data_IF_905277024519
#
_entry.id   IF_905277024519
#
_cell.length_a   1.000
_cell.length_b   1.000
_cell.length_c   1.000
_cell.angle_alpha   90.00
_cell.angle_beta   90.00
_cell.angle_gamma   90.00
#
_symmetry.space_group_name_H-M   'P 1'
#
loop_
_entity.id
_entity.type
_entity.pdbx_description
1 polymer ?
#
# COMPACT_ATOMS: atom_id res chain seq x y z
N UNK A 1 -23.56 32.80 36.02
CA UNK A 1 -24.95 33.03 35.46
C UNK A 1 -25.09 31.50 34.97
N UNK A 2 -25.79 30.50 35.70
CA UNK A 2 -26.38 29.00 35.23
C UNK A 2 -27.67 29.42 34.44
N UNK A 3 -27.97 29.18 33.31
CA UNK A 3 -28.98 28.52 33.06
C UNK A 3 -29.98 27.59 32.98
N UNK A 4 -30.93 27.83 34.06
CA UNK A 4 -31.65 26.63 34.57
C UNK A 4 -32.70 26.55 33.25
N UNK A 5 -33.17 25.26 32.17
CA UNK A 5 -33.55 25.13 31.36
C UNK A 5 -34.52 24.32 32.01
N UNK A 6 -35.87 25.48 32.99
CA UNK A 6 -36.64 24.70 33.09
C UNK A 6 -37.68 23.99 31.82
N UNK A 7 -37.73 23.15 32.00
CA UNK A 7 -38.77 22.76 31.06
C UNK A 7 -40.30 23.03 31.78
N UNK A 8 -40.40 23.75 30.90
CA UNK A 8 -41.88 24.61 30.68
C UNK A 8 -42.81 23.43 30.25
N UNK A 9 -43.43 23.18 31.36
CA UNK A 9 -44.76 22.42 31.43
C UNK A 9 -45.51 22.78 30.37
N UNK A 10 -46.22 21.84 29.27
CA UNK A 10 -47.28 21.78 28.27
C UNK A 10 -48.70 22.48 28.88
N UNK A 11 -49.26 23.67 29.44
CA UNK A 11 -50.08 23.98 29.70
C UNK A 11 -50.98 23.62 28.62
N UNK A 12 -51.77 22.30 28.75
CA UNK A 12 -52.96 21.67 28.32
C UNK A 12 -53.68 20.46 28.96
N UNK A 13 -54.62 20.55 28.79
CA UNK A 13 -55.71 20.04 29.93
C UNK A 13 -56.10 18.72 29.13
N UNK A 14 -54.86 18.31 28.57
CA UNK A 14 -55.06 16.41 27.72
C UNK A 14 -55.41 15.74 28.78
N UNK A 15 -56.55 14.38 28.03
CA UNK A 15 -57.08 14.17 29.59
C UNK A 15 -56.32 12.87 29.55
N UNK A 16 -55.99 12.57 30.87
CA UNK A 16 -55.40 11.05 30.91
C UNK A 16 -55.77 9.92 29.98
N UNK A 17 -56.57 9.67 29.30
CA UNK A 17 -56.23 9.33 27.86
C UNK A 17 -55.22 9.22 26.51
N UNK A 18 -55.58 10.54 26.49
CA UNK A 18 -54.69 11.23 25.60
C UNK A 18 -52.98 11.12 25.87
N UNK A 19 -52.62 11.60 27.14
CA UNK A 19 -51.59 11.30 27.32
C UNK A 19 -50.83 9.72 27.43
N UNK A 20 -51.40 9.16 27.67
CA UNK A 20 -51.36 7.54 27.76
C UNK A 20 -51.34 7.06 26.07
N UNK A 21 -51.96 7.61 25.51
CA UNK A 21 -51.51 6.94 24.10
C UNK A 21 -50.15 7.69 23.44
N UNK A 22 -49.67 8.87 23.74
CA UNK A 22 -49.03 9.56 23.49
C UNK A 22 -47.88 8.55 23.39
N UNK A 23 -47.33 8.67 25.38
CA UNK A 23 -46.06 7.77 25.76
C UNK A 23 -46.06 6.43 25.05
N UNK A 24 -47.19 5.68 24.79
CA UNK A 24 -47.63 3.81 24.07
C UNK A 24 -47.11 4.30 22.87
N UNK A 25 -47.43 5.17 22.09
CA UNK A 25 -47.14 6.00 20.40
C UNK A 25 -45.14 5.46 20.16
N UNK A 26 -44.92 6.60 21.55
CA UNK A 26 -43.31 6.75 21.78
C UNK A 26 -42.82 5.58 21.88
N UNK A 27 -42.88 4.39 22.82
CA UNK A 27 -42.63 2.90 23.38
C UNK A 27 -42.67 2.51 22.34
N UNK A 28 -44.10 2.01 21.22
CA UNK A 28 -43.97 1.61 20.06
C UNK A 28 -43.05 1.73 18.91
N UNK A 29 -43.13 3.42 18.98
CA UNK A 29 -42.10 3.76 18.02
C UNK A 29 -40.60 3.80 18.59
N UNK A 30 -39.77 3.14 19.15
CA UNK A 30 -38.56 2.71 19.30
C UNK A 30 -37.67 1.26 18.48
N UNK A 31 -36.66 1.33 18.26
CA UNK A 31 -36.39 0.74 17.08
C UNK A 31 -35.61 -0.25 17.93
N UNK A 32 -35.50 -0.02 19.37
CA UNK A 32 -35.18 -0.88 20.75
C UNK A 32 -36.34 -1.37 21.09
N UNK A 33 -36.14 -3.24 21.45
CA UNK A 33 -36.62 -3.77 22.20
C UNK A 33 -37.14 -3.06 23.68
N UNK A 34 -38.60 -2.93 24.24
CA UNK A 34 -38.93 -2.51 25.13
C UNK A 34 -39.39 -3.49 26.24
N UNK A 35 -39.11 -3.80 27.07
CA UNK A 35 -39.94 -4.93 28.40
C UNK A 35 -39.61 -4.26 29.08
N UNK A 36 -40.97 -4.49 30.31
CA UNK A 36 -41.57 -3.78 31.09
C UNK A 36 -41.87 -4.79 32.67
N UNK A 37 -41.17 -5.20 33.56
CA UNK A 37 -41.62 -6.22 34.41
C UNK A 37 -42.16 -5.40 35.75
N UNK A 38 -42.88 -6.48 36.97
CA UNK A 38 -43.31 -5.68 38.43
C UNK A 38 -41.80 -6.10 38.76
N UNK A 39 -42.23 -5.42 40.29
CA UNK A 39 -41.39 -5.72 41.58
C UNK A 39 -41.03 -7.13 42.08
N UNK A 40 -41.59 -7.96 41.21
CA UNK A 40 -41.63 -9.20 41.27
C UNK A 40 -41.29 -10.04 40.53
N UNK A 41 -40.73 -9.52 39.40
CA UNK A 41 -40.26 -10.01 38.16
C UNK A 41 -41.23 -10.66 37.13
N UNK A 42 -42.69 -10.41 37.48
CA UNK A 42 -43.42 -10.30 36.49
C UNK A 42 -43.64 -9.67 35.36
N UNK A 43 -43.82 -10.23 34.07
CA UNK A 43 -43.75 -9.24 33.21
C UNK A 43 -45.19 -8.88 32.96
N UNK A 44 -44.99 -7.06 32.78
CA UNK A 44 -45.93 -6.12 32.77
C UNK A 44 -46.67 -6.19 31.66
N UNK A 45 -45.54 -4.92 30.74
CA UNK A 45 -45.48 -4.87 29.22
C UNK A 45 -44.64 -5.03 27.72
N UNK A 46 -44.70 -4.92 26.75
CA UNK A 46 -43.63 -5.05 25.76
C UNK A 46 -44.14 -4.56 24.67
N UNK A 47 -43.04 -3.70 24.22
CA UNK A 47 -43.48 -3.12 23.09
C UNK A 47 -43.08 -3.90 21.09
N UNK A 48 -43.69 -3.17 20.11
CA UNK A 48 -43.58 -4.58 19.42
C UNK A 48 -42.01 -5.10 18.77
N UNK A 49 -41.06 -4.30 19.17
CA UNK A 49 -39.88 -4.21 18.80
C UNK A 49 -39.02 -5.63 19.66
N UNK A 50 -39.40 -5.35 20.78
CA UNK A 50 -39.08 -6.48 21.25
C UNK A 50 -39.38 -8.23 20.76
N UNK A 51 -40.80 -8.37 20.20
CA UNK A 51 -41.22 -9.48 19.92
C UNK A 51 -40.49 -9.76 18.38
N UNK A 52 -40.38 -8.53 17.50
CA UNK A 52 -39.44 -8.03 16.16
C UNK A 52 -37.83 -9.08 16.52
N UNK A 53 -36.86 -8.48 17.48
CA UNK A 53 -35.69 -8.64 17.59
C UNK A 53 -35.89 -10.19 18.19
N UNK A 54 -36.47 -10.53 19.32
CA UNK A 54 -36.37 -11.55 19.98
C UNK A 54 -36.67 -12.99 18.99
N UNK A 55 -38.02 -12.51 18.42
CA UNK A 55 -39.07 -13.87 18.22
C UNK A 55 -40.42 -14.18 19.31
N UNK A 56 -40.05 -13.23 20.04
CA UNK A 56 -41.04 -13.93 21.37
C UNK A 56 -42.24 -13.08 20.97
N UNK A 57 -43.74 -13.94 20.80
CA UNK A 57 -44.86 -13.17 21.18
C UNK A 57 -45.25 -12.85 22.54
N UNK A 58 -45.55 -11.37 22.55
CA UNK A 58 -45.91 -10.86 24.00
C UNK A 58 -46.82 -11.78 25.34
N UNK A 59 -47.63 -12.96 24.65
CA UNK A 59 -48.30 -14.17 25.52
C UNK A 59 -47.34 -14.73 26.29
N UNK A 60 -46.03 -14.90 25.82
CA UNK A 60 -44.98 -15.59 26.34
C UNK A 60 -44.40 -15.29 27.38
N UNK A 61 -44.54 -14.07 27.60
CA UNK A 61 -43.59 -13.45 28.78
C UNK A 61 -44.50 -12.25 29.79
N UNK A 62 -45.46 -11.89 29.49
CA UNK A 62 -46.56 -11.08 29.93
C UNK A 62 -47.67 -11.52 30.83
N UNK A 63 -47.25 -11.03 32.25
CA UNK A 63 -48.31 -11.64 33.14
C UNK A 63 -47.67 -13.82 33.80
N UNK A 64 -46.20 -12.88 33.43
CA UNK A 64 -45.09 -14.66 33.62
C UNK A 64 -44.19 -13.80 34.56
N UNK A 65 -44.05 -15.17 35.49
CA UNK A 65 -42.67 -14.17 36.24
C UNK A 65 -41.57 -15.05 35.41
N UNK A 66 -40.40 -13.81 35.55
CA UNK A 66 -39.20 -14.39 34.67
C UNK A 66 -38.26 -15.18 35.28
N UNK A 67 -38.26 -15.93 36.33
CA UNK A 67 -37.77 -17.17 36.82
C UNK A 67 -38.50 -18.50 36.11
N UNK A 68 -39.37 -18.54 36.22
CA UNK A 68 -40.23 -19.66 34.98
C UNK A 68 -39.48 -19.81 33.64
N UNK A 69 -39.57 -18.50 33.18
CA UNK A 69 -39.42 -18.25 31.74
C UNK A 69 -37.93 -18.48 31.37
N UNK A 70 -36.97 -18.23 32.73
CA UNK A 70 -35.68 -18.44 32.61
C UNK A 70 -35.74 -20.10 32.62
N UNK A 71 -35.92 -20.82 33.63
CA UNK A 71 -36.26 -22.27 33.53
C UNK A 71 -36.62 -22.99 32.11
N UNK A 72 -37.49 -22.28 31.20
CA UNK A 72 -37.77 -22.74 30.15
C UNK A 72 -36.77 -22.94 29.54
N UNK A 73 -35.96 -21.93 29.95
CA UNK A 73 -34.85 -21.87 28.79
C UNK A 73 -34.52 -20.77 27.57
N UNK A 74 -35.91 -20.20 27.64
CA UNK A 74 -36.31 -18.83 26.89
C UNK A 74 -35.39 -17.75 26.73
N UNK A 75 -34.99 -17.42 27.93
CA UNK A 75 -34.31 -16.65 28.72
C UNK A 75 -32.87 -17.05 29.69
N UNK A 76 -31.55 -17.07 28.81
CA UNK A 76 -30.06 -17.48 29.53
C UNK A 76 -30.05 -17.38 30.72
N UNK A 77 -29.75 -15.42 30.85
CA UNK A 77 -29.77 -14.73 31.68
C UNK A 77 -30.02 -13.68 31.83
N UNK A 78 -31.51 -12.92 32.89
CA UNK A 78 -31.79 -11.74 32.78
C UNK A 78 -31.40 -10.48 33.35
N UNK A 79 -31.17 -9.63 32.58
CA UNK A 79 -30.64 -8.48 33.21
C UNK A 79 -32.02 -7.95 34.36
N UNK A 80 -33.56 -7.99 33.68
CA UNK A 80 -34.18 -7.73 34.65
C UNK A 80 -34.12 -8.02 35.89
N UNK A 81 -34.04 -9.62 36.30
CA UNK A 81 -33.47 -10.18 37.31
C UNK A 81 -32.42 -9.54 38.12
N UNK A 82 -31.27 -9.58 37.52
CA UNK A 82 -30.26 -8.76 37.80
C UNK A 82 -30.64 -7.39 38.33
N UNK A 83 -30.98 -6.75 37.72
CA UNK A 83 -31.84 -5.56 38.22
C UNK A 83 -32.69 -5.45 39.42
N UNK A 84 -33.67 -6.65 39.83
CA UNK A 84 -34.38 -6.56 41.29
C UNK A 84 -33.32 -7.20 42.04
N UNK A 85 -32.07 -7.94 42.10
CA UNK A 85 -31.33 -8.32 42.78
C UNK A 85 -30.18 -6.92 43.30
N UNK A 86 -29.29 -6.46 42.44
CA UNK A 86 -28.49 -5.51 42.45
C UNK A 86 -29.08 -3.96 42.90
N UNK A 87 -30.26 -3.59 42.48
CA UNK A 87 -31.10 -2.71 42.63
C UNK A 87 -30.48 -1.13 42.21
N UNK A 88 -29.75 -1.91 40.81
CA UNK A 88 -29.65 -0.25 40.14
C UNK A 88 -28.80 -0.83 38.53
N UNK A 89 -28.99 -0.05 37.51
CA UNK A 89 -29.08 -0.21 35.99
C UNK A 89 -27.82 -1.32 36.12
N UNK A 90 -27.85 -2.09 35.04
CA UNK A 90 -27.13 -3.54 34.85
C UNK A 90 -26.76 -3.63 32.98
N UNK A 91 -25.91 -3.57 32.59
CA UNK A 91 -26.17 -4.33 31.07
C UNK A 91 -24.78 -5.58 31.08
N UNK A 92 -25.97 -6.15 30.39
CA UNK A 92 -25.59 -7.73 29.69
C UNK A 92 -25.72 -8.39 28.35
N UNK A 93 -24.94 -8.97 28.06
CA UNK A 93 -25.23 -9.40 26.92
C UNK A 93 -26.24 -10.78 27.36
N UNK A 94 -27.50 -10.94 26.82
CA UNK A 94 -28.27 -12.41 26.81
C UNK A 94 -28.64 -12.73 25.72
N UNK A 95 -29.23 -14.34 25.94
CA UNK A 95 -29.88 -14.35 24.77
C UNK A 95 -31.39 -14.85 25.14
N UNK A 96 -32.11 -14.26 24.05
CA UNK A 96 -33.45 -14.57 24.42
C UNK A 96 -33.97 -15.15 22.96
N UNK A 97 -34.39 -16.45 23.39
CA UNK A 97 -34.97 -17.12 22.19
C UNK A 97 -34.07 -17.48 21.16
N UNK A 98 -32.79 -17.93 21.64
CA UNK A 98 -31.73 -18.04 20.72
C UNK A 98 -31.20 -17.14 20.32
N UNK A 99 -31.44 -15.82 20.51
CA UNK A 99 -30.65 -14.29 19.72
C UNK A 99 -30.65 -13.49 20.83
N UNK A 100 -29.09 -13.55 20.63
CA UNK A 100 -28.01 -12.68 21.77
C UNK A 100 -28.43 -11.34 21.46
N UNK A 101 -28.48 -10.71 22.36
CA UNK A 101 -29.57 -9.19 22.56
C UNK A 101 -28.03 -8.33 23.70
N UNK A 102 -27.76 -7.44 23.07
CA UNK A 102 -27.34 -6.42 24.49
C UNK A 102 -28.59 -5.59 25.27
N UNK A 103 -28.57 -6.48 26.19
CA UNK A 103 -29.72 -5.48 27.27
C UNK A 103 -29.31 -4.86 28.18
N UNK A 104 -30.13 -3.63 28.25
CA UNK A 104 -30.24 -3.00 29.77
C UNK A 104 -30.76 -2.56 30.58
N UNK A 105 -31.06 -3.06 31.97
CA UNK A 105 -32.09 -2.53 32.47
C UNK A 105 -32.04 -1.57 33.39
N UNK A 106 -32.92 -0.94 33.97
CA UNK A 106 -33.12 -0.16 34.67
C UNK A 106 -34.53 0.39 35.78
N UNK A 107 -33.78 0.15 37.30
CA UNK A 107 -35.34 0.76 37.79
C UNK A 107 -35.77 1.56 37.97
N UNK A 108 -37.18 1.64 38.54
CA UNK A 108 -38.02 2.72 38.77
C UNK A 108 -38.51 2.59 39.93
N UNK A 109 -38.61 3.67 40.48
CA UNK A 109 -38.88 3.49 42.44
C UNK A 109 -39.93 4.34 42.42
N UNK A 110 -40.44 4.02 43.46
CA UNK A 110 -41.54 4.42 44.14
C UNK A 110 -40.90 5.74 45.38
N UNK A 111 -42.05 6.69 45.70
CA UNK A 111 -41.57 7.57 46.88
C UNK A 111 -41.08 6.96 48.04
N UNK A 112 -40.97 5.93 47.94
CA UNK A 112 -40.42 5.27 49.42
C UNK A 112 -38.68 4.42 48.81
N UNK A 113 -38.72 5.06 48.16
CA UNK A 113 -36.91 3.90 47.38
C UNK A 113 -37.30 2.15 47.21
N UNK A 114 -38.61 2.16 47.08
CA UNK A 114 -38.97 0.39 46.71
C UNK A 114 -38.93 0.22 45.11
N UNK A 115 -38.29 -0.81 44.22
CA UNK A 115 -38.70 -0.57 42.93
C UNK A 115 -40.27 -1.71 42.66
N UNK A 116 -40.75 -0.39 41.42
CA UNK A 116 -42.44 -0.55 41.72
C UNK A 116 -42.03 -1.34 40.31
N UNK A 117 -40.90 -1.19 39.22
CA UNK A 117 -40.99 -1.61 38.12
C UNK A 117 -39.20 -1.53 37.61
N UNK A 118 -38.96 -2.73 36.81
CA UNK A 118 -37.76 -2.64 35.72
C UNK A 118 -38.24 -2.39 34.36
N UNK A 119 -37.62 -1.54 33.78
CA UNK A 119 -37.98 -1.19 32.67
C UNK A 119 -36.30 -1.87 31.74
N UNK A 120 -36.31 -2.77 30.64
CA UNK A 120 -35.56 -3.30 29.66
C UNK A 120 -35.56 -3.29 28.22
N UNK A 121 -34.52 -1.98 27.93
CA UNK A 121 -34.00 -2.34 26.49
C UNK A 121 -33.37 -3.13 26.05
N UNK A 122 -33.81 -3.41 24.92
CA UNK A 122 -32.76 -4.99 24.19
C UNK A 122 -32.41 -4.25 22.94
N UNK A 123 -31.14 -4.60 22.32
CA UNK A 123 -30.90 -4.41 21.41
C UNK A 123 -30.15 -5.69 20.15
N UNK A 124 -30.57 -5.60 18.75
CA UNK A 124 -29.90 -6.37 18.46
C UNK A 124 -28.45 -6.73 17.63
N UNK A 125 -28.16 -7.57 18.04
CA UNK A 125 -26.62 -7.62 17.68
C UNK A 125 -25.93 -8.16 16.09
N UNK A 126 -27.25 -8.40 15.58
CA UNK A 126 -27.24 -9.35 14.26
C UNK A 126 -26.98 -8.23 13.36
N UNK A 127 -27.11 -7.09 13.79
CA UNK A 127 -27.29 -5.99 12.42
C UNK A 127 -25.90 -5.50 12.57
N UNK A 128 -25.38 -5.37 13.54
CA UNK A 128 -24.03 -5.28 13.83
C UNK A 128 -22.62 -5.99 13.16
N UNK A 129 -23.06 -7.49 13.33
CA UNK A 129 -22.34 -8.42 13.18
C UNK A 129 -22.74 -8.78 11.47
N UNK A 130 -24.15 -8.10 10.84
CA UNK A 130 -24.38 -8.67 9.53
C UNK A 130 -23.34 -7.30 8.89
N UNK A 131 -23.44 -6.03 9.02
CA UNK A 131 -22.48 -4.62 8.73
C UNK A 131 -20.86 -4.92 8.77
N UNK A 132 -20.40 -6.12 9.47
CA UNK A 132 -19.40 -6.27 9.87
C UNK A 132 -18.56 -7.56 8.97
N UNK A 133 -20.05 -7.93 8.78
CA UNK A 133 -20.00 -9.60 7.69
C UNK A 133 -20.15 -8.77 6.34
N UNK A 134 -20.63 -7.72 5.96
CA UNK A 134 -20.72 -7.71 4.72
C UNK A 134 -19.24 -6.55 4.21
N UNK A 135 -19.27 -5.92 5.22
CA UNK A 135 -17.46 -5.58 5.32
C UNK A 135 -16.66 -6.79 4.61
N UNK A 136 -16.40 -7.44 5.40
CA UNK A 136 -15.28 -8.73 5.45
C UNK A 136 -15.78 -9.77 4.32
N UNK A 137 -17.11 -9.81 3.85
CA UNK A 137 -17.16 -10.41 2.37
C UNK A 137 -16.61 -9.39 1.16
N UNK A 138 -17.20 -8.17 1.05
CA UNK A 138 -16.55 -7.39 0.32
C UNK A 138 -14.51 -7.38 0.64
N UNK A 139 -14.15 -7.75 1.30
CA UNK A 139 -12.64 -7.79 1.71
C UNK A 139 -12.30 -9.52 1.10
N UNK A 140 -12.97 -10.60 1.18
CA UNK A 140 -13.02 -11.72 1.26
C UNK A 140 -13.15 -11.78 -0.77
N UNK A 141 -14.27 -10.81 -1.05
CA UNK A 141 -14.19 -11.46 -2.48
C UNK A 141 -13.34 -10.84 -3.28
N UNK A 142 -12.72 -9.81 -2.65
CA UNK A 142 -11.70 -9.09 -3.36
C UNK A 142 -10.23 -9.72 -2.62
N UNK A 143 -10.06 -10.56 -2.07
CA UNK A 143 -9.27 -11.03 -1.69
C UNK A 143 -9.22 -12.38 -2.44
N UNK A 144 -10.67 -13.50 -2.31
CA UNK A 144 -10.19 -14.44 -3.23
C UNK A 144 -9.98 -14.22 -4.72
N UNK A 145 -10.52 -13.30 -5.33
CA UNK A 145 -10.31 -12.82 -6.63
C UNK A 145 -8.93 -12.96 -6.54
N UNK A 146 -7.95 -11.91 -5.39
CA UNK A 146 -6.72 -11.25 -5.75
C UNK A 146 -6.42 -12.75 -5.53
N UNK A 147 -6.83 -13.88 -4.87
CA UNK A 147 -5.81 -14.93 -4.29
C UNK A 147 -6.18 -15.85 -5.71
N UNK A 148 -7.37 -15.66 -6.67
CA UNK A 148 -6.92 -16.71 -7.92
C UNK A 148 -6.11 -16.37 -8.83
N UNK A 149 -6.28 -14.79 -8.29
CA UNK A 149 -4.67 -14.05 -9.35
C UNK A 149 -3.36 -14.45 -8.96
N UNK A 150 -3.46 -14.36 -7.58
CA UNK A 150 -2.51 -14.71 -7.12
C UNK A 150 -2.36 -16.33 -6.87
N UNK A 151 -3.14 -16.79 -7.29
CA UNK A 151 -2.39 -18.52 -7.46
C UNK A 151 -1.55 -18.98 -8.80
N UNK A 152 -2.14 -18.27 -9.92
CA UNK A 152 -1.43 -17.75 -10.53
C UNK A 152 -0.03 -17.59 -11.00
N UNK A 153 -0.10 -16.15 -10.65
CA UNK A 153 0.68 -15.47 -10.64
C UNK A 153 1.37 -15.94 -9.34
N UNK A 154 1.19 -15.92 -8.11
CA UNK A 154 1.93 -16.33 -6.99
C UNK A 154 2.92 -17.35 -7.35
N UNK A 155 2.53 -18.13 -8.30
CA UNK A 155 4.25 -19.92 -8.66
C UNK A 155 5.35 -18.78 -8.66
N UNK A 156 4.95 -17.81 -9.39
CA UNK A 156 6.09 -16.39 -10.15
C UNK A 156 6.37 -15.73 -9.05
N UNK A 157 5.70 -15.16 -8.34
CA UNK A 157 6.21 -14.27 -7.56
C UNK A 157 6.58 -14.84 -5.97
N UNK A 158 6.40 -15.71 -5.61
CA UNK A 158 6.79 -16.39 -4.12
C UNK A 158 8.20 -17.14 -5.12
N UNK A 159 8.36 -17.54 -5.86
CA UNK A 159 10.28 -17.98 -6.40
C UNK A 159 10.48 -16.62 -6.60
N UNK A 160 10.06 -15.36 -7.10
CA UNK A 160 10.84 -13.75 -7.32
C UNK A 160 10.97 -13.93 -6.01
N UNK A 161 10.91 -14.15 -4.75
CA UNK A 161 11.11 -13.65 -3.59
C UNK A 161 12.46 -13.87 -3.09
N UNK A 162 13.38 -13.99 -4.36
CA UNK A 162 14.70 -14.28 -4.39
C UNK A 162 15.67 -12.88 -3.15
N UNK A 163 16.46 -13.21 -2.84
CA UNK A 163 17.23 -11.91 -1.34
C UNK A 163 17.73 -11.16 -2.41
N UNK A 164 16.90 -10.25 -2.64
CA UNK A 164 17.59 -9.24 -3.02
C UNK A 164 16.57 -8.54 -4.57
N UNK A 165 15.75 -9.02 -4.91
CA UNK A 165 14.23 -8.79 -6.05
C UNK A 165 13.22 -8.13 -5.55
N UNK A 166 12.64 -7.57 -5.43
CA UNK A 166 11.74 -6.75 -4.54
C UNK A 166 10.86 -5.93 -5.42
N UNK A 167 9.75 -6.83 -6.38
CA UNK A 167 8.98 -6.26 -7.14
C UNK A 167 7.21 -6.43 -6.82
N UNK A 168 6.48 -5.64 -7.16
CA UNK A 168 5.42 -5.61 -7.49
C UNK A 168 4.94 -5.32 -8.92
N UNK A 169 5.68 -4.95 -9.12
CA UNK A 169 5.59 -4.44 -11.14
C UNK A 169 5.70 -5.76 -11.74
N UNK A 170 4.43 -5.92 -12.55
CA UNK A 170 4.09 -6.93 -14.04
C UNK A 170 5.52 -6.69 -14.88
N UNK A 171 5.91 -5.73 -14.92
CA UNK A 171 6.87 -5.29 -15.92
C UNK A 171 8.22 -5.95 -15.67
N UNK A 172 8.45 -5.87 -14.28
CA UNK A 172 9.86 -6.07 -14.02
C UNK A 172 9.54 -7.96 -13.59
N UNK A 173 8.04 -8.65 -13.38
CA UNK A 173 7.86 -9.94 -13.34
C UNK A 173 8.49 -10.32 -14.56
N UNK A 174 7.59 -9.88 -15.58
CA UNK A 174 8.35 -10.48 -17.21
C UNK A 174 9.62 -10.33 -17.30
N UNK A 175 10.42 -9.27 -17.25
CA UNK A 175 12.21 -9.48 -17.17
C UNK A 175 12.70 -10.03 -16.34
N UNK A 176 12.02 -10.83 -14.75
CA UNK A 176 12.79 -11.96 -14.18
C UNK A 176 12.09 -13.21 -14.69
N UNK A 177 11.16 -13.07 -15.02
CA UNK A 177 10.18 -14.54 -16.15
C UNK A 177 11.80 -14.96 -17.45
N UNK A 178 12.18 -14.05 -18.15
CA UNK A 178 12.99 -13.70 -19.14
C UNK A 178 14.35 -14.27 -18.52
N UNK A 179 14.40 -13.76 -17.30
CA UNK A 179 16.45 -13.87 -16.96
C UNK A 179 16.25 -15.60 -16.33
N UNK A 180 15.24 -15.87 -15.82
CA UNK A 180 14.93 -16.95 -15.11
C UNK A 180 15.23 -18.23 -16.52
N UNK A 181 14.59 -17.70 -17.01
CA UNK A 181 14.79 -19.04 -18.53
C UNK A 181 16.26 -19.25 -19.32
N UNK A 182 16.74 -17.77 -19.49
CA UNK A 182 18.20 -17.71 -19.98
C UNK A 182 19.12 -18.00 -18.98
N UNK A 183 19.04 -17.96 -17.66
CA UNK A 183 19.78 -18.51 -16.82
C UNK A 183 20.09 -19.77 -16.90
N UNK A 184 19.38 -20.68 -17.64
CA UNK A 184 19.23 -22.07 -18.16
C UNK A 184 20.11 -22.49 -19.27
N UNK A 185 20.93 -20.87 -20.25
CA UNK A 185 21.21 -21.62 -20.90
C UNK A 185 22.55 -20.47 -21.25
N UNK A 186 23.69 -20.78 -21.93
CA UNK A 186 24.93 -19.90 -22.15
C UNK A 186 24.70 -18.99 -23.06
N UNK A 187 23.40 -18.43 -23.52
CA UNK A 187 23.48 -17.26 -24.28
C UNK A 187 24.28 -16.14 -23.61
N UNK A 188 24.80 -15.43 -24.62
CA UNK A 188 24.69 -13.48 -23.94
C UNK A 188 23.71 -13.24 -23.71
N UNK A 189 23.55 -12.28 -22.88
CA UNK A 189 22.54 -11.45 -22.55
C UNK A 189 22.57 -10.11 -22.19
N UNK A 190 21.86 -8.98 -22.56
CA UNK A 190 22.25 -7.53 -23.10
C UNK A 190 20.97 -6.73 -21.46
N UNK A 191 21.61 -6.51 -20.64
CA UNK A 191 20.81 -6.02 -19.91
C UNK A 191 20.94 -4.23 -20.04
N UNK A 192 19.54 -3.77 -20.20
CA UNK A 192 19.15 -2.18 -20.79
C UNK A 192 18.61 -1.72 -19.28
N UNK A 193 18.91 -0.40 -19.40
CA UNK A 193 18.24 0.18 -18.77
C UNK A 193 18.55 1.40 -17.70
N UNK A 194 18.18 2.27 -17.45
CA UNK A 194 19.02 3.66 -16.58
C UNK A 194 19.83 3.41 -15.51
N UNK A 195 21.05 4.42 -15.11
CA UNK A 195 21.84 4.20 -13.80
C UNK A 195 20.84 3.92 -12.55
N UNK A 196 21.27 2.64 -11.89
CA UNK A 196 20.69 2.92 -10.12
C UNK A 196 19.11 1.75 -10.48
N UNK A 197 18.84 1.07 -11.54
CA UNK A 197 17.26 0.76 -11.26
C UNK A 197 18.00 -0.96 -11.16
N UNK A 198 18.97 -1.53 -10.85
CA UNK A 198 19.53 -3.05 -10.37
C UNK A 198 19.90 -3.84 -11.44
N UNK A 199 20.63 -3.35 -12.52
CA UNK A 199 21.23 -4.06 -13.39
C UNK A 199 22.40 -5.12 -13.04
N UNK A 200 22.66 -5.14 -12.04
CA UNK A 200 24.06 -5.88 -11.10
C UNK A 200 22.90 -6.79 -10.62
N UNK A 201 21.75 -6.28 -9.79
CA UNK A 201 21.04 -7.63 -9.14
C UNK A 201 20.43 -8.33 -10.23
N UNK A 202 19.88 -8.03 -10.73
CA UNK A 202 19.70 -9.16 -12.54
C UNK A 202 20.96 -9.96 -12.91
N UNK A 203 22.21 -9.32 -13.29
CA UNK A 203 22.84 -10.27 -13.44
C UNK A 203 23.55 -11.13 -12.29
N UNK A 204 23.32 -10.89 -11.30
CA UNK A 204 24.20 -12.05 -10.29
C UNK A 204 22.97 -13.00 -9.92
N UNK A 205 21.47 -12.63 -10.02
CA UNK A 205 20.24 -13.79 -10.42
C UNK A 205 20.54 -14.56 -11.66
N UNK A 206 20.56 -14.15 -12.91
CA UNK A 206 21.27 -14.89 -14.13
C UNK A 206 22.17 -15.82 -13.43
N UNK A 207 23.23 -15.27 -13.11
CA UNK A 207 24.39 -16.43 -12.67
C UNK A 207 24.24 -17.37 -11.82
N UNK A 208 23.46 -16.93 -11.10
CA UNK A 208 23.18 -17.93 -9.52
C UNK A 208 22.25 -18.90 -9.94
N UNK A 209 21.41 -18.62 -11.34
CA UNK A 209 20.36 -19.48 -11.42
C UNK A 209 20.89 -20.72 -12.41
N UNK A 210 22.06 -20.03 -12.91
CA UNK A 210 22.78 -21.03 -14.32
C UNK A 210 23.50 -21.92 -13.77
N UNK A 211 23.62 -23.26 -14.95
CA UNK A 211 24.64 -24.36 -14.66
C UNK A 211 25.89 -24.06 -14.21
N UNK A 212 26.78 -22.58 -14.23
CA UNK A 212 27.27 -22.02 -13.68
C UNK A 212 27.34 -21.32 -12.74
N UNK A 213 26.58 -21.08 -11.69
CA UNK A 213 26.55 -20.50 -10.50
C UNK A 213 27.42 -20.81 -9.19
N UNK A 214 27.84 -21.97 -9.61
CA UNK A 214 28.44 -22.19 -8.12
C UNK A 214 30.43 -22.28 -8.94
N UNK A 215 30.47 -21.38 -9.92
CA UNK A 215 31.68 -21.02 -10.65
C UNK A 215 32.24 -20.13 -10.93
N UNK A 216 32.92 -19.69 -11.04
CA UNK A 216 33.81 -18.12 -11.30
C UNK A 216 32.82 -16.92 -12.01
N UNK A 217 32.53 -16.05 -11.13
CA UNK A 217 31.66 -15.25 -11.09
C UNK A 217 32.62 -13.51 -11.14
N UNK A 218 33.24 -12.90 -12.52
CA UNK A 218 34.19 -11.79 -12.53
C UNK A 218 32.87 -10.37 -12.87
N UNK A 219 33.02 -9.07 -12.05
CA UNK A 219 32.55 -8.14 -12.42
C UNK A 219 33.23 -7.56 -12.52
N UNK A 220 33.41 -6.46 -13.71
CA UNK A 220 33.66 -5.60 -14.38
C UNK A 220 32.94 -4.31 -14.96
N UNK A 221 33.61 -3.08 -13.94
CA UNK A 221 32.67 -1.97 -14.85
C UNK A 221 33.70 -1.48 -15.42
N UNK A 222 33.20 -1.29 -16.98
CA UNK A 222 33.95 -0.78 -18.13
C UNK A 222 34.56 0.46 -17.94
N UNK A 223 33.49 1.37 -17.19
CA UNK A 223 33.46 3.23 -17.20
C UNK A 223 34.35 3.14 -15.54
N UNK A 224 34.55 2.64 -14.87
CA UNK A 224 35.39 2.95 -14.08
C UNK A 224 37.09 2.63 -14.22
N UNK A 225 37.39 1.28 -14.53
CA UNK A 225 38.99 1.67 -15.51
C UNK A 225 39.35 2.80 -16.50
N UNK A 226 40.59 3.36 -16.20
CA UNK A 226 40.99 3.96 -17.65
C UNK A 226 41.29 3.10 -18.34
N UNK A 227 40.90 3.90 -19.59
CA UNK A 227 41.46 3.19 -20.77
C UNK A 227 43.02 2.45 -21.18
N UNK A 228 43.90 3.16 -20.75
CA UNK A 228 44.96 2.65 -21.54
C UNK A 228 45.70 1.51 -20.26
N UNK A 229 44.31 1.13 -18.76
CA UNK A 229 44.45 -0.05 -18.28
C UNK A 229 43.53 -1.03 -18.65
N UNK A 230 42.28 -0.41 -18.94
CA UNK A 230 41.22 -1.72 -19.71
C UNK A 230 41.74 -2.58 -20.24
N UNK A 231 42.67 -2.58 -21.01
CA UNK A 231 43.22 -3.37 -22.24
C UNK A 231 43.78 -5.11 -21.54
N UNK A 232 45.00 -4.46 -20.73
CA UNK A 232 45.95 -5.39 -19.87
C UNK A 232 44.52 -5.94 -18.62
N UNK A 233 43.97 -5.20 -17.79
CA UNK A 233 42.80 -5.77 -16.74
C UNK A 233 42.06 -7.12 -17.70
N UNK A 234 41.74 -6.55 -18.61
CA UNK A 234 40.33 -7.61 -19.23
C UNK A 234 41.52 -8.59 -19.61
N UNK A 235 42.26 -8.33 -21.03
CA UNK A 235 42.84 -9.36 -21.58
C UNK A 235 44.26 -10.09 -20.93
N UNK A 236 44.84 -9.15 -19.58
CA UNK A 236 46.07 -9.97 -19.61
C UNK A 236 47.06 -9.17 -19.98
N UNK A 237 48.48 -9.51 -19.53
CA UNK A 237 49.67 -9.47 -20.46
C UNK A 237 50.82 -10.08 -19.81
N UNK A 238 51.70 -10.93 -21.26
CA UNK A 238 53.06 -11.33 -21.22
C UNK A 238 54.32 -10.05 -20.26
N UNK A 239 55.30 -10.60 -20.04
CA UNK A 239 56.57 -10.35 -19.57
C UNK A 239 56.69 -9.50 -20.48
N UNK A 240 57.37 -8.29 -20.21
CA UNK A 240 57.57 -6.89 -21.39
C UNK A 240 57.13 -6.14 -21.92
N UNK A 241 55.51 -6.55 -21.86
CA UNK A 241 54.44 -6.08 -23.01
C UNK A 241 54.42 -4.72 -23.13
N UNK A 242 54.90 -4.15 -22.21
CA UNK A 242 55.20 -2.37 -22.12
C UNK A 242 55.85 -2.10 -20.60
N UNK A 243 56.18 -0.97 -21.09
CA UNK A 243 57.30 0.14 -19.65
C UNK A 243 56.40 0.08 -18.17
N UNK A 244 57.05 -1.15 -17.64
CA UNK A 244 56.17 -0.82 -15.79
C UNK A 244 55.71 -2.57 -15.77
N UNK A 245 55.43 -3.18 -16.83
CA UNK A 245 54.79 -4.71 -16.79
C UNK A 245 55.33 -4.97 -16.06
N UNK A 246 54.81 -6.01 -14.74
CA UNK A 246 55.18 -6.89 -14.27
C UNK A 246 56.26 -7.95 -14.77
N UNK A 247 57.19 -8.61 -13.95
CA UNK A 247 58.27 -9.59 -14.50
C UNK A 247 57.95 -10.96 -15.01
N UNK A 248 56.42 -11.52 -13.82
CA UNK A 248 55.98 -12.42 -14.46
C UNK A 248 54.52 -12.16 -15.12
N UNK A 249 54.25 -11.16 -16.00
CA UNK A 249 52.94 -11.05 -16.99
C UNK A 249 52.08 -10.95 -15.96
N UNK A 250 50.32 -10.70 -16.11
CA UNK A 250 49.40 -10.70 -15.65
C UNK A 250 48.02 -11.37 -16.24
N UNK A 251 47.34 -12.31 -15.58
CA UNK A 251 45.95 -13.30 -16.16
C UNK A 251 45.31 -11.82 -16.11
N UNK A 252 44.42 -11.92 -17.46
CA UNK A 252 43.38 -11.18 -17.91
C UNK A 252 41.82 -11.55 -16.87
N UNK A 253 41.27 -10.51 -16.16
CA UNK A 253 39.93 -11.08 -16.26
C UNK A 253 39.27 -12.00 -17.12
N UNK A 254 39.00 -11.72 -18.64
CA UNK A 254 38.47 -13.13 -19.11
C UNK A 254 38.97 -14.49 -18.36
N UNK A 255 39.96 -14.38 -19.00
CA UNK A 255 41.28 -16.07 -18.26
C UNK A 255 40.72 -16.26 -16.86
N UNK A 256 40.44 -15.17 -16.16
CA UNK A 256 40.06 -15.36 -14.79
C UNK A 256 38.25 -15.81 -14.52
N UNK A 257 38.10 -15.53 -15.48
CA UNK A 257 36.44 -16.00 -15.55
C UNK A 257 35.92 -17.27 -16.55
N UNK A 258 36.92 -17.73 -16.86
CA UNK A 258 37.26 -19.12 -17.77
C UNK A 258 36.39 -20.47 -17.21
N UNK A 259 35.54 -20.88 -17.25
CA UNK A 259 34.72 -22.13 -16.98
C UNK A 259 33.60 -21.32 -16.20
N UNK A 260 33.34 -20.49 -16.18
CA UNK A 260 32.29 -19.53 -15.33
C UNK A 260 31.67 -18.40 -16.21
N UNK A 261 31.43 -17.12 -15.41
CA UNK A 261 30.30 -16.03 -16.25
C UNK A 261 31.04 -14.73 -16.02
N UNK A 262 31.31 -14.01 -16.70
CA UNK A 262 31.72 -12.47 -16.97
C UNK A 262 30.93 -11.75 -16.81
N UNK A 263 30.49 -10.70 -15.88
CA UNK A 263 29.43 -9.44 -16.41
C UNK A 263 30.35 -8.21 -16.38
N UNK A 264 29.83 -7.58 -17.77
CA UNK A 264 30.59 -6.37 -18.49
C UNK A 264 29.72 -5.07 -18.21
N UNK A 265 29.93 -4.52 -16.79
CA UNK A 265 28.66 -3.20 -16.82
C UNK A 265 29.45 -2.06 -17.34
N UNK A 266 28.40 -1.23 -17.77
CA UNK A 266 28.57 -0.36 -18.62
C UNK A 266 29.10 -0.41 -20.00
N UNK A 267 29.09 -1.20 -20.66
CA UNK A 267 29.80 -1.47 -21.67
C UNK A 267 29.58 -0.96 -23.02
N UNK A 268 28.67 0.53 -22.87
CA UNK A 268 28.78 1.49 -24.12
C UNK A 268 30.12 2.75 -23.68
N UNK A 269 30.92 2.50 -22.31
CA UNK A 269 31.85 3.00 -21.85
C UNK A 269 33.59 2.60 -22.54
N UNK A 270 33.07 1.16 -23.09
CA UNK A 270 34.24 0.96 -23.94
C UNK A 270 35.05 1.50 -25.02
N UNK A 271 35.99 1.42 -24.79
CA UNK A 271 37.37 2.06 -25.95
C UNK A 271 36.90 1.63 -26.78
N UNK A 272 36.95 2.05 -28.26
CA UNK A 272 36.37 1.54 -29.90
C UNK A 272 37.69 1.01 -30.46
N UNK A 273 38.66 0.67 -29.49
CA UNK A 273 39.89 -0.24 -30.33
C UNK A 273 39.56 -1.62 -29.25
N UNK A 274 38.94 -1.52 -28.33
CA UNK A 274 38.97 -2.93 -27.84
C UNK A 274 38.22 -3.58 -27.60
N UNK A 275 36.90 -3.34 -28.32
CA UNK A 275 35.56 -3.72 -28.89
C UNK A 275 35.94 -4.78 -30.15
N UNK A 276 36.91 -4.25 -30.68
CA UNK A 276 37.43 -5.45 -31.76
C UNK A 276 38.35 -6.77 -30.73
N UNK A 277 38.27 -6.77 -30.10
CA UNK A 277 38.98 -8.16 -29.00
C UNK A 277 37.86 -8.52 -28.38
N UNK A 278 37.29 -7.67 -27.89
CA UNK A 278 35.82 -8.44 -26.85
C UNK A 278 34.77 -9.08 -28.22
N UNK A 279 34.80 -8.44 -29.10
CA UNK A 279 34.11 -9.38 -30.58
C UNK A 279 34.90 -10.88 -30.84
N UNK A 280 36.56 -10.76 -30.75
CA UNK A 280 37.40 -11.71 -30.82
C UNK A 280 36.58 -12.81 -29.96
N UNK A 281 36.80 -12.31 -28.47
CA UNK A 281 36.59 -13.22 -27.34
C UNK A 281 34.80 -13.75 -27.21
N UNK A 282 34.11 -13.09 -27.91
CA UNK A 282 32.31 -13.64 -28.06
C UNK A 282 32.06 -14.43 -29.50
N UNK A 283 32.96 -14.35 -30.76
CA UNK A 283 32.75 -15.48 -31.75
C UNK A 283 33.82 -16.46 -31.85
N UNK A 284 35.29 -16.22 -31.35
CA UNK A 284 36.08 -17.25 -31.99
C UNK A 284 36.32 -17.99 -30.16
N UNK A 285 35.86 -17.37 -29.55
CA UNK A 285 35.73 -17.81 -28.26
C UNK A 285 37.42 -18.06 -27.42
N UNK A 286 38.25 -17.11 -27.66
CA UNK A 286 39.62 -16.98 -28.02
C UNK A 286 39.88 -15.65 -27.57
N UNK A 287 40.90 -15.60 -26.50
CA UNK A 287 41.58 -14.47 -26.30
C UNK A 287 43.39 -14.45 -26.70
N UNK A 288 43.57 -13.56 -26.81
CA UNK A 288 45.15 -13.00 -26.64
C UNK A 288 45.85 -11.56 -25.56
N UNK A 289 47.04 -12.48 -24.62
CA UNK A 289 47.42 -11.48 -24.21
C UNK A 289 48.03 -10.65 -24.47
N UNK A 290 48.02 -9.09 -23.88
CA UNK A 290 49.01 -7.94 -24.69
C UNK A 290 50.24 -8.37 -24.65
N UNK A 291 51.02 -8.07 -25.96
CA UNK A 291 52.53 -8.32 -26.30
C UNK A 291 53.12 -9.84 -25.94
N UNK A 292 51.70 -10.63 -26.03
CA UNK A 292 51.26 -12.31 -26.31
C UNK A 292 50.76 -12.08 -27.70
N UNK A 293 51.55 -13.69 -28.50
CA UNK A 293 50.90 -14.37 -29.86
C UNK A 293 49.97 -16.03 -29.32
N UNK A 294 50.27 -16.35 -28.30
CA UNK A 294 49.25 -17.52 -27.79
C UNK A 294 47.89 -17.58 -27.58
N UNK A 295 46.96 -17.61 -28.38
CA UNK A 295 45.86 -17.81 -28.04
C UNK A 295 45.46 -19.10 -26.98
N UNK A 296 44.07 -18.53 -26.31
CA UNK A 296 44.23 -18.73 -25.04
C UNK A 296 42.85 -19.40 -25.51
N UNK A 297 42.11 -20.38 -25.49
CA UNK A 297 40.24 -20.76 -25.60
C UNK A 297 39.58 -20.63 -24.40
N UNK A 298 38.29 -19.61 -24.53
CA UNK A 298 37.55 -19.24 -23.11
C UNK A 298 36.57 -20.49 -23.56
N UNK A 299 35.96 -20.60 -22.43
CA UNK A 299 34.57 -21.57 -22.05
C UNK A 299 33.72 -20.68 -20.96
N UNK A 300 33.24 -19.28 -21.13
CA UNK A 300 32.76 -18.37 -20.43
C UNK A 300 31.24 -17.84 -21.23
N UNK A 301 30.70 -18.03 -19.87
CA UNK A 301 29.06 -17.00 -20.25
C UNK A 301 29.47 -15.22 -19.98
N UNK A 302 29.07 -15.01 -21.18
CA UNK A 302 28.67 -13.26 -20.93
C UNK A 302 27.41 -12.77 -20.44
N UNK A 303 27.30 -11.57 -19.99
CA UNK A 303 26.31 -10.52 -19.71
C UNK A 303 27.02 -9.78 -19.69
N UNK A 304 26.15 -8.68 -20.24
CA UNK A 304 26.51 -7.29 -20.23
C UNK A 304 25.38 -6.25 -19.61
N UNK A 305 26.10 -5.20 -19.53
CA UNK A 305 25.10 -4.08 -19.21
C UNK A 305 25.84 -2.32 -19.60
N UNK A 306 24.19 -1.79 -19.82
CA UNK A 306 24.51 -0.62 -20.05
C UNK A 306 23.09 0.56 -19.77
N UNK A 307 23.35 1.85 -19.32
CA UNK A 307 22.75 2.74 -19.71
C UNK A 307 22.23 3.65 -21.00
N UNK A 308 23.23 3.43 -21.69
CA UNK A 308 23.44 4.14 -23.04
C UNK A 308 22.49 3.36 -24.35
N UNK A 309 22.07 4.13 -25.20
CA UNK A 309 21.29 3.66 -25.79
C UNK A 309 22.93 3.41 -27.01
N UNK A 310 22.75 2.06 -27.32
CA UNK A 310 24.01 1.64 -28.10
C UNK A 310 23.87 1.61 -29.54
N UNK A 311 22.35 1.38 -29.88
CA UNK A 311 22.10 1.63 -31.32
C UNK A 311 22.17 2.98 -31.56
N UNK A 312 22.05 4.02 -31.30
CA UNK A 312 22.27 5.60 -31.35
C UNK A 312 24.32 5.56 -31.48
N UNK A 313 24.81 4.53 -30.53
CA UNK A 313 26.09 4.64 -30.62
C UNK A 313 26.88 3.87 -31.68
N UNK A 314 26.18 3.16 -31.94
CA UNK A 314 26.61 2.33 -33.78
C UNK A 314 26.16 3.54 -34.71
N UNK A 315 25.14 4.30 -35.05
CA UNK A 315 24.74 5.28 -35.75
C UNK A 315 25.70 6.55 -35.67
N UNK A 316 26.41 6.67 -34.45
CA UNK A 316 27.39 7.57 -33.98
C UNK A 316 29.12 7.17 -34.45
N UNK A 317 29.63 5.94 -34.58
CA UNK A 317 30.48 5.46 -35.36
C UNK A 317 31.34 4.94 -33.59
N UNK A 318 31.00 5.20 -32.65
CA UNK A 318 31.28 5.01 -31.17
C UNK A 318 31.06 3.56 -30.73
N UNK A 319 30.19 3.04 -31.10
CA UNK A 319 30.13 1.32 -30.76
C UNK A 319 30.09 0.53 -32.40
N UNK A 320 30.86 -0.46 -32.25
CA UNK A 320 30.59 -1.32 -33.28
C UNK A 320 29.64 -2.14 -33.74
N UNK A 321 28.92 -2.00 -34.84
CA UNK A 321 28.11 -2.98 -35.33
C UNK A 321 27.61 -4.49 -35.30
N UNK A 322 28.71 -4.99 -35.74
CA UNK A 322 29.26 -5.87 -35.56
C UNK A 322 29.39 -6.76 -33.92
N UNK A 323 29.65 -6.19 -33.21
CA UNK A 323 30.11 -6.40 -31.33
C UNK A 323 28.27 -6.39 -31.18
N UNK A 324 27.77 -5.33 -31.41
CA UNK A 324 26.67 -4.85 -31.31
C UNK A 324 25.13 -6.33 -31.31
N UNK A 325 25.09 -6.94 -32.35
CA UNK A 325 24.29 -7.96 -32.53
C UNK A 325 24.69 -9.25 -31.67
N UNK A 326 26.22 -9.46 -31.95
CA UNK A 326 27.13 -10.49 -30.46
C UNK A 326 26.66 -10.28 -29.58
N UNK A 327 26.43 -9.22 -28.90
CA UNK A 327 26.13 -9.00 -27.49
C UNK A 327 24.52 -8.93 -27.00
N UNK A 328 23.24 -8.47 -27.76
CA UNK A 328 21.93 -7.86 -28.37
C UNK A 328 21.34 -9.51 -28.35
N UNK A 329 21.92 -10.67 -27.70
CA UNK A 329 20.97 -11.48 -28.24
C UNK A 329 19.73 -11.91 -27.66
N UNK A 330 19.89 -11.87 -26.15
CA UNK A 330 19.03 -12.03 -25.50
C UNK A 330 18.67 -10.26 -24.66
N UNK A 331 17.95 -8.87 -25.29
CA UNK A 331 17.73 -8.07 -24.31
C UNK A 331 16.82 -8.39 -23.24
N UNK A 332 17.42 -7.79 -22.14
CA UNK A 332 16.19 -7.94 -20.76
C UNK A 332 16.59 -6.01 -20.54
N UNK A 333 15.22 -5.36 -20.74
CA UNK A 333 15.37 -4.24 -20.37
C UNK A 333 14.68 -3.96 -18.66
N UNK A 334 15.07 -2.89 -18.02
CA UNK A 334 14.94 -3.04 -16.80
C UNK A 334 14.51 -1.25 -16.87
N UNK A 335 13.16 -1.27 -16.57
CA UNK A 335 12.58 -0.37 -16.36
C UNK A 335 12.98 0.80 -14.77
N UNK A 336 13.08 1.96 -15.27
CA UNK A 336 12.91 3.18 -14.28
C UNK A 336 12.40 3.03 -13.52
N UNK A 337 12.20 2.89 -12.14
CA UNK A 337 11.49 3.41 -10.66
C UNK A 337 10.36 4.27 -10.86
N UNK A 338 10.31 5.25 -11.69
CA UNK A 338 9.20 6.33 -11.93
C UNK A 338 7.84 5.13 -12.81
N UNK A 339 8.54 4.41 -13.94
CA UNK A 339 7.48 3.89 -14.73
C UNK A 339 6.81 2.59 -13.71
N UNK A 340 7.52 2.17 -12.61
CA UNK A 340 7.08 1.01 -11.94
C UNK A 340 6.78 1.60 -10.11
N UNK A 341 6.08 2.72 -10.37
CA UNK A 341 5.29 3.02 -8.72
C UNK A 341 5.19 2.29 -7.94
N UNK A 342 4.50 1.02 -8.05
CA UNK A 342 4.38 0.34 -6.85
C UNK A 342 5.49 -0.44 -6.18
N UNK A 343 6.64 -0.41 -6.97
CA UNK A 343 8.08 -1.02 -6.73
C UNK A 343 8.34 -0.21 -5.15
N UNK A 344 8.63 1.14 -5.74
CA UNK A 344 8.75 2.21 -4.26
C UNK A 344 8.29 1.70 -3.02
N UNK A 345 7.26 1.38 -2.92
CA UNK A 345 7.01 1.29 -0.71
C UNK A 345 7.73 -0.02 -0.76
N UNK A 346 7.47 -1.25 -1.44
CA UNK A 346 8.38 -2.22 -0.90
C UNK A 346 9.65 -2.12 -0.68
N UNK A 347 10.22 -1.88 -1.64
CA UNK A 347 11.32 -1.20 -1.67
C UNK A 347 12.42 -0.27 -0.46
N UNK A 348 11.89 0.79 -0.39
CA UNK A 348 11.83 1.31 0.70
C UNK A 348 11.77 0.90 1.94
N UNK A 349 10.14 0.12 2.67
CA UNK A 349 10.54 -0.32 3.70
C UNK A 349 11.50 -1.61 3.87
N UNK A 350 12.04 -2.39 2.75
CA UNK A 350 13.18 -3.28 2.69
C UNK A 350 14.62 -2.51 2.81
N UNK A 351 14.52 -1.26 2.65
CA UNK A 351 15.82 -0.57 2.63
C UNK A 351 15.77 -0.13 4.60
N UNK A 352 14.74 0.28 4.80
CA UNK A 352 14.52 0.83 6.28
C UNK A 352 14.89 -0.27 7.40
N UNK A 353 14.18 -1.88 6.79
CA UNK A 353 14.71 -2.75 7.80
C UNK A 353 15.82 -3.46 7.46
N UNK A 354 16.72 -3.34 6.59
CA UNK A 354 17.74 -3.35 6.18
C UNK A 354 19.26 -2.09 7.25
N UNK A 355 18.33 -0.83 7.12
CA UNK A 355 18.75 0.07 8.18
C UNK A 355 18.76 0.13 9.20
N UNK A 356 17.79 -0.14 9.58
CA UNK A 356 17.56 -0.62 11.13
C UNK A 356 18.42 -1.33 11.56
N UNK A 357 18.11 -2.80 11.06
CA UNK A 357 19.12 -3.54 11.54
C UNK A 357 20.66 -3.31 11.62
N UNK A 358 21.25 -2.66 10.53
CA UNK A 358 22.93 -2.10 10.41
C UNK A 358 23.06 -1.18 11.77
N UNK A 359 22.18 -0.28 12.09
CA UNK A 359 22.12 0.65 12.99
C UNK A 359 22.19 0.64 14.36
N UNK A 360 21.03 -0.91 14.76
CA UNK A 360 20.51 -1.11 15.75
C UNK A 360 19.49 -0.25 16.29
N UNK A 361 18.73 0.73 15.21
CA UNK A 361 17.39 1.36 15.38
C UNK A 361 15.92 0.65 15.01
N UNK A 362 15.34 1.73 15.49
CA UNK A 362 13.83 1.12 15.64
C UNK A 362 12.71 2.29 14.53
N UNK A 363 13.52 2.56 13.41
CA UNK A 363 12.52 3.89 12.79
C UNK A 363 11.15 3.16 11.46
N UNK A 364 10.24 3.77 11.81
CA UNK A 364 9.27 3.41 11.16
C UNK A 364 8.96 4.50 10.38
N UNK A 365 8.16 4.26 9.10
CA UNK A 365 7.63 5.29 8.04
C UNK A 365 6.35 5.58 8.18
N UNK A 366 6.04 6.96 8.59
CA UNK A 366 4.31 7.07 8.41
C UNK A 366 3.74 7.15 7.33
N UNK A 367 2.71 6.72 7.35
CA UNK A 367 1.84 6.58 6.02
C UNK A 367 1.60 8.14 4.86
N UNK A 368 2.14 9.03 5.56
CA UNK A 368 1.98 10.06 5.03
C UNK A 368 3.36 10.39 3.72
N UNK A 369 4.52 9.55 3.95
CA UNK A 369 5.69 9.30 3.25
C UNK A 369 5.78 8.96 2.16
N UNK A 370 4.87 7.65 2.22
CA UNK A 370 4.68 6.77 0.54
C UNK A 370 4.19 7.68 -0.46
N UNK A 371 2.97 8.43 -0.49
CA UNK A 371 3.04 9.54 -1.53
C UNK A 371 3.73 10.01 -2.33
N UNK A 372 4.55 10.60 -1.30
CA UNK A 372 5.64 11.94 -1.61
C UNK A 372 6.76 11.20 -2.12
N UNK A 373 7.25 9.85 -1.66
CA UNK A 373 8.06 8.59 -2.74
C UNK A 373 7.22 8.41 -3.99
N UNK A 374 6.24 8.11 -3.77
CA UNK A 374 5.63 7.76 -5.10
C UNK A 374 5.28 8.85 -6.52
N UNK A 375 5.79 9.60 -6.00
CA UNK A 375 5.64 11.12 -6.98
C UNK A 375 6.48 11.80 -7.02
N UNK A 376 7.84 11.38 -6.31
CA UNK A 376 9.36 11.56 -7.14
C UNK A 376 9.59 10.97 -8.32
N UNK A 377 10.65 11.57 -8.81
CA UNK A 377 10.93 11.07 -10.43
C UNK A 377 12.10 9.96 -10.58
N UNK A 378 12.79 10.32 -8.74
CA UNK A 378 13.86 9.30 -8.93
C UNK A 378 15.16 9.19 -10.25
N UNK A 379 15.31 10.11 -10.06
CA UNK A 379 16.60 10.62 -11.44
C UNK A 379 17.35 9.05 -11.24
N UNK A 380 18.32 8.89 -9.98
CA UNK A 380 19.00 7.54 -9.64
C UNK A 380 18.27 6.33 -9.67
N UNK A 381 16.87 6.18 -9.81
CA UNK A 381 16.05 4.93 -9.51
C UNK A 381 16.28 4.42 -7.98
N UNK A 382 16.49 3.24 -8.19
CA UNK A 382 16.76 2.38 -6.21
C UNK A 382 17.95 2.76 -5.52
N UNK A 383 19.05 3.04 -6.52
CA UNK A 383 20.22 3.88 -6.00
C UNK A 383 20.09 5.45 -4.92
N UNK A 384 19.09 5.65 -5.48
CA UNK A 384 18.53 7.20 -5.01
C UNK A 384 17.37 6.91 -3.53
N UNK A 385 16.79 5.73 -4.09
CA UNK A 385 15.73 5.36 -2.83
C UNK A 385 16.67 5.04 -1.67
N UNK A 386 17.13 4.40 -1.71
CA UNK A 386 18.33 3.96 -0.44
C UNK A 386 18.90 4.55 -0.16
N UNK A 387 19.83 5.72 -0.34
CA UNK A 387 20.54 6.95 0.00
C UNK A 387 19.39 7.99 0.31
N UNK A 388 18.03 7.87 0.23
CA UNK A 388 17.48 8.98 0.98
C UNK A 388 17.06 8.17 1.72
N UNK A 389 16.29 6.81 1.63
CA UNK A 389 16.14 6.25 3.22
C UNK A 389 16.84 6.18 4.12
N UNK A 390 18.42 6.03 3.72
CA UNK A 390 19.44 5.72 4.78
C UNK A 390 19.96 7.38 5.42
N UNK A 391 19.87 8.41 4.46
CA UNK A 391 19.95 9.49 5.02
C UNK A 391 18.39 9.71 6.23
N UNK A 392 17.50 9.96 5.85
CA UNK A 392 16.51 9.92 6.82
C UNK A 392 16.11 9.59 7.67
N UNK A 393 16.80 7.88 8.18
CA UNK A 393 17.00 7.63 9.07
C UNK A 393 17.94 7.90 9.92
N UNK A 394 18.86 8.60 9.67
CA UNK A 394 20.30 8.67 10.48
C UNK A 394 19.78 10.02 10.86
N UNK A 395 19.06 10.92 10.12
CA UNK A 395 18.69 12.36 10.13
C UNK A 395 17.99 13.11 11.39
N UNK A 396 16.80 12.07 11.11
CA UNK A 396 15.45 12.18 11.81
C UNK A 396 15.79 11.76 13.52
N UNK A 397 15.37 12.63 14.69
CA UNK A 397 15.21 12.88 15.79
C UNK A 397 14.07 12.17 16.39
N UNK A 398 13.15 11.63 15.89
CA UNK A 398 11.96 11.18 15.76
C UNK A 398 12.40 9.71 14.84
N UNK A 399 11.40 8.90 16.03
CA UNK A 399 11.24 7.30 15.59
C UNK A 399 10.48 6.75 14.69
N UNK A 400 9.38 7.71 14.02
CA UNK A 400 8.30 7.60 13.36
C UNK A 400 8.96 8.96 11.91
N UNK A 401 9.34 8.34 10.96
CA UNK A 401 9.77 9.67 9.70
C UNK A 401 8.60 9.75 9.09
N UNK A 402 8.11 11.34 9.10
CA UNK A 402 7.22 11.60 8.09
C UNK A 402 7.51 12.61 7.07
N UNK A 403 7.04 12.78 6.12
CA UNK A 403 7.10 13.61 4.82
C UNK A 403 7.88 14.56 5.03
N UNK A 404 8.03 15.16 6.01
CA UNK A 404 8.88 16.76 6.12
C UNK A 404 10.29 16.38 6.52
N UNK A 405 10.64 15.54 6.95
CA UNK A 405 12.04 14.67 7.24
C UNK A 405 12.67 14.14 5.98
N UNK A 406 12.07 13.95 4.85
CA UNK A 406 12.61 13.51 3.65
C UNK A 406 13.34 14.38 2.89
N UNK A 407 14.98 14.24 2.62
CA UNK A 407 15.44 15.17 1.44
C UNK A 407 15.47 15.57 0.08
N UNK A 408 14.16 15.24 -0.34
CA UNK A 408 13.24 15.27 -1.38
C UNK A 408 12.39 16.66 -1.85
N UNK A 409 12.96 17.33 -2.63
CA UNK A 409 12.05 18.53 -3.59
C UNK A 409 11.07 17.80 -4.12
N UNK A 410 9.90 17.11 -3.70
CA UNK A 410 9.10 17.34 -4.86
C UNK A 410 8.34 19.03 -4.92
N UNK A 411 8.85 18.45 -6.52
CA UNK A 411 7.50 19.55 -7.24
C UNK A 411 6.39 19.01 -7.60
N UNK A 412 5.87 18.77 -6.05
CA UNK A 412 4.04 19.29 -5.84
C UNK A 412 3.51 20.25 -6.74
N UNK A 413 4.34 21.72 -6.82
CA UNK A 413 3.57 22.47 -7.30
C UNK A 413 3.80 22.20 -9.15
N UNK A 414 4.55 21.68 -9.91
CA UNK A 414 4.82 21.49 -11.12
C UNK A 414 3.72 20.45 -11.90
N UNK A 415 3.09 19.51 -11.71
CA UNK A 415 2.18 18.30 -11.93
C UNK A 415 1.08 18.47 -11.80
N UNK A 416 0.27 19.28 -11.13
CA UNK A 416 -0.73 20.28 -11.31
C UNK A 416 -0.84 21.04 -12.44
N UNK A 417 0.20 21.89 -12.93
CA UNK A 417 0.18 23.01 -13.34
C UNK A 417 0.63 22.85 -15.02
N UNK A 418 0.92 21.34 -15.76
CA UNK A 418 1.63 20.95 -17.03
C UNK A 418 0.91 20.86 -18.17
N UNK A 419 -0.67 20.89 -17.41
CA UNK A 419 -1.81 20.76 -18.47
C UNK A 419 -2.95 21.59 -18.46
N UNK A 420 -2.52 22.66 -17.46
CA UNK A 420 -4.09 23.61 -17.11
C UNK A 420 -3.80 25.18 -17.05
N UNK A 421 -4.12 25.40 -18.00
CA UNK A 421 -4.09 27.81 -18.03
C UNK A 421 -4.45 27.41 -16.63
N UNK A 422 -4.04 28.81 -16.39
CA UNK A 422 -4.32 29.78 -15.28
C UNK A 422 -5.90 30.13 -14.59
N UNK A 423 -6.57 30.14 -16.19
CA UNK A 423 -7.88 30.07 -15.64
C UNK A 423 -8.63 28.74 -15.31
N UNK A 424 -8.47 27.46 -15.70
CA UNK A 424 -9.19 26.57 -15.12
C UNK A 424 -8.68 26.59 -14.06
N UNK A 425 -7.50 26.35 -13.66
CA UNK A 425 -7.02 26.47 -12.22
C UNK A 425 -7.71 27.48 -10.92
N UNK A 426 -7.61 28.66 -11.23
CA UNK A 426 -8.61 29.67 -10.54
C UNK A 426 -10.41 29.18 -10.77
N UNK A 427 -10.60 28.63 -12.09
CA UNK A 427 -12.16 27.89 -12.07
C UNK A 427 -12.17 26.77 -10.93
N UNK A 428 -11.17 25.69 -10.98
CA UNK A 428 -11.48 24.20 -10.13
C UNK A 428 -11.15 24.82 -8.86
N UNK A 429 -10.32 25.45 -8.51
CA UNK A 429 -10.39 26.27 -6.94
C UNK A 429 -11.51 26.71 -6.56
N UNK A 430 -12.41 28.17 -7.70
CA UNK A 430 -13.54 28.75 -7.41
C UNK A 430 -14.48 27.67 -7.19
N UNK A 431 -14.90 26.65 -8.15
CA UNK A 431 -15.90 25.10 -8.02
C UNK A 431 -15.13 24.55 -6.63
N UNK A 432 -14.57 24.42 -6.07
CA UNK A 432 -13.86 23.46 -5.06
C UNK A 432 -14.27 24.76 -3.54
N UNK A 433 -14.00 25.89 -3.51
CA UNK A 433 -14.52 26.11 -2.71
C UNK A 433 -16.03 26.76 -2.44
N UNK A 434 -16.70 26.85 -3.69
CA UNK A 434 -18.26 26.83 -3.54
C UNK A 434 -18.68 25.76 -3.21
N UNK A 435 -18.50 24.66 -3.72
CA UNK A 435 -18.87 23.48 -2.88
C UNK A 435 -19.02 22.97 -1.28
N UNK A 436 -17.83 23.49 -1.07
CA UNK A 436 -17.53 23.62 0.14
C UNK A 436 -18.06 24.24 1.54
N UNK A 437 -18.39 25.48 0.93
CA UNK A 437 -19.58 26.66 1.13
C UNK A 437 -21.02 26.32 1.38
N UNK A 438 -21.19 25.83 0.53
CA UNK A 438 -22.49 25.17 -0.13
C UNK A 438 -22.72 23.77 1.08
N UNK A 439 -21.77 22.76 0.98
CA UNK A 439 -22.09 21.91 2.20
C UNK A 439 -22.17 22.35 3.97
N UNK A 440 -21.11 23.27 3.92
CA UNK A 440 -21.30 23.79 5.30
C UNK A 440 -22.38 24.63 5.47
N UNK A 441 -23.07 25.43 5.04
CA UNK A 441 -23.79 26.68 5.22
C UNK A 441 -25.12 26.30 4.77
N UNK A 442 -25.53 25.03 3.80
CA UNK A 442 -26.44 24.47 2.93
C UNK A 442 -27.71 25.43 2.75
N UNK A 443 -27.44 27.06 2.39
CA UNK A 443 -28.03 27.97 1.88
C UNK A 443 -26.79 28.64 0.80
N UNK A 444 -27.52 29.18 -0.17
CA UNK A 444 -26.73 30.15 -1.19
C UNK A 444 -26.09 31.58 -0.56
N UNK A 445 -27.50 31.99 0.67
CA UNK A 445 -27.37 33.16 1.46
C UNK A 445 -25.93 33.41 2.24
N UNK A 446 -25.71 32.46 2.68
CA UNK A 446 -24.99 31.89 3.85
C UNK A 446 -23.70 31.85 3.41
N UNK A 447 -23.49 30.55 2.24
CA UNK A 447 -22.03 30.37 1.71
C UNK A 447 -22.12 31.48 1.08
N UNK A 448 -22.61 32.84 0.34
CA UNK A 448 -22.12 33.42 -0.44
C UNK A 448 -21.52 34.65 0.75
N UNK A 449 -21.99 34.78 1.64
CA UNK A 449 -21.26 35.63 3.28
C UNK A 449 -19.97 34.80 3.62
N UNK A 450 -19.67 33.54 3.95
CA UNK A 450 -19.08 32.87 4.48
C UNK A 450 -17.42 33.33 3.02
N UNK A 451 -17.88 33.10 1.81
CA UNK A 451 -16.95 33.20 0.66
C UNK A 451 -16.76 34.75 0.25
N UNK A 452 -17.56 35.55 0.82
CA UNK A 452 -17.49 37.49 0.85
C UNK A 452 -17.95 37.98 -0.32
N UNK A 453 -18.92 37.27 -1.21
CA UNK A 453 -19.73 37.61 -2.61
C UNK A 453 -20.55 37.61 -2.18
N UNK A 454 -21.49 38.75 -3.59
CA UNK A 454 -22.80 39.01 -2.93
C UNK A 454 -23.59 37.38 -3.47
N UNK A 455 -24.57 37.01 -2.84
CA UNK A 455 -25.35 35.95 -3.32
C UNK A 455 -25.98 35.66 -4.80
N UNK A 456 -25.98 36.99 -5.56
CA UNK A 456 -26.53 36.98 -7.02
C UNK A 456 -25.16 36.47 -7.91
N UNK A 457 -23.29 36.89 -7.27
CA UNK A 457 -22.84 36.29 -7.79
C UNK A 457 -22.42 34.80 -7.59
N UNK A 458 -22.52 34.56 -6.27
CA UNK A 458 -22.41 32.83 -5.99
C UNK A 458 -23.23 32.06 -7.03
N UNK A 459 -24.85 32.24 -7.28
CA UNK A 459 -25.50 32.10 -7.89
C UNK A 459 -25.33 32.02 -10.07
N UNK A 460 -24.82 33.35 -10.14
CA UNK A 460 -24.09 33.38 -11.62
C UNK A 460 -23.26 31.85 -11.63
N UNK A 461 -22.39 32.04 -10.60
CA UNK A 461 -20.99 31.15 -10.38
C UNK A 461 -21.61 29.70 -10.83
N UNK A 462 -22.54 29.36 -9.81
CA UNK A 462 -22.89 27.67 -9.80
C UNK A 462 -23.62 27.34 -11.09
N UNK A 463 -24.68 28.72 -11.69
CA UNK A 463 -24.74 28.34 -13.18
C UNK A 463 -23.77 27.76 -14.20
N UNK A 464 -23.09 28.78 -14.46
CA UNK A 464 -21.84 28.86 -15.03
C UNK A 464 -20.85 27.50 -14.79
N UNK A 465 -20.89 27.02 -13.55
CA UNK A 465 -20.39 25.67 -13.26
C UNK A 465 -21.25 24.31 -13.62
N UNK A 466 -22.36 24.68 -13.49
CA UNK A 466 -23.35 23.57 -13.38
C UNK A 466 -23.61 22.62 -12.10
N UNK A 467 -23.87 23.48 -11.20
CA UNK A 467 -23.60 23.31 -9.58
C UNK A 467 -24.93 23.14 -9.55
N UNK A 468 -25.63 22.20 -9.09
CA UNK A 468 -27.16 22.09 -8.61
C UNK A 468 -27.72 22.24 -7.46
N UNK A 469 -28.13 23.28 -7.10
CA UNK A 469 -28.65 23.57 -5.57
C UNK A 469 -29.38 21.94 -4.89
N UNK A 470 -29.68 21.23 -5.64
CA UNK A 470 -30.57 19.76 -5.53
C UNK A 470 -29.62 18.44 -4.66
N UNK A 471 -28.35 18.76 -5.35
CA UNK A 471 -27.60 17.95 -4.73
C UNK A 471 -26.49 17.88 -3.43
N UNK A 472 -26.56 19.11 -2.73
CA UNK A 472 -26.18 19.56 -1.67
C UNK A 472 -26.81 19.92 -0.22
N UNK A 473 -28.21 20.48 -0.52
CA UNK A 473 -29.55 20.18 0.23
C UNK A 473 -30.48 18.88 0.55
N UNK A 474 -29.33 18.16 1.43
CA UNK A 474 -30.26 17.20 2.26
C UNK A 474 -29.70 16.70 3.43
N UNK A 475 -30.43 17.67 4.43
CA UNK A 475 -30.94 17.36 5.30
C UNK A 475 -32.94 17.62 5.94
#
# INVERSE_FOLDING_TARGET
>A
MHRSFLFSEPTQNTSLPQQFKLLDSIIQSSYDGIFVADSNGVGWTMNDAYTRITGIPKRKLLHRELKEVMKEGIISDSVTYRVLQQKKAVTIVQTVNGVEVLATGSPVYDENGSIIHVVTNIRDLSDLNYLKFELNASHEVTNEILNEFNQVVGEEREEASFKGMITNSDEIIKAISVAKKVAKVDSTVMLTGESGVGKEVFADFIHNHSHRGNHAYVKVNCGAIPSSLLEAELFGYEKGAFTGAANNGKIGLFERANGGTIFLDEIGEMPFELQVKLLRALQEHEIQRVGGTRQISLDIRIIAATNQNLEQLVEQRKFREDLYYRLNVVPIHIAPLRERTSDIAPIAYYFLEQINEKYEMNKTLNPSVIPVLENYNWPGNIRELENVIERTVVTSDQDEITASDLPIKTNTMDRCHKSKTLKKMVQKLEIDMIKEALREHHTTRKAAEALGISQSSLVKKMNKFQLSDQEYVHD
#
